data_IF_514539406128
#
_entry.id   IF_514539406128
#
_cell.length_a   1.000
_cell.length_b   1.000
_cell.length_c   1.000
_cell.angle_alpha   90.00
_cell.angle_beta   90.00
_cell.angle_gamma   90.00
#
_symmetry.space_group_name_H-M   'P 1'
#
loop_
_entity.id
_entity.type
_entity.pdbx_description
1 polymer ?
#
# COMPACT_ATOMS: atom_id res chain seq x y z
N UNK A 1 11.97 23.47 -39.27
CA UNK A 1 12.09 23.73 -37.76
C UNK A 1 11.88 22.72 -37.21
N UNK A 2 12.56 21.94 -36.34
CA UNK A 2 12.27 20.71 -35.87
C UNK A 2 11.67 20.65 -34.19
N UNK A 3 10.34 21.21 -34.08
CA UNK A 3 10.24 20.88 -32.74
C UNK A 3 10.23 19.90 -31.60
N UNK A 4 11.56 19.98 -30.89
CA UNK A 4 12.25 18.71 -30.21
C UNK A 4 11.15 19.33 -28.77
N UNK A 5 10.20 17.72 -28.83
CA UNK A 5 9.52 18.20 -27.57
C UNK A 5 10.64 17.59 -26.50
N UNK A 6 11.02 18.21 -25.93
CA UNK A 6 11.59 17.43 -24.43
C UNK A 6 10.78 16.96 -23.31
N UNK A 7 10.52 15.87 -23.68
CA UNK A 7 9.92 14.94 -22.72
C UNK A 7 10.61 15.31 -21.30
N UNK A 8 10.67 15.81 -20.45
CA UNK A 8 11.23 15.85 -19.05
C UNK A 8 10.48 14.61 -18.14
N UNK A 9 11.25 13.99 -18.54
CA UNK A 9 10.92 12.39 -17.69
C UNK A 9 11.47 13.06 -16.69
N UNK A 10 10.61 13.35 -15.54
CA UNK A 10 10.70 13.41 -14.42
C UNK A 10 11.07 12.35 -13.11
N UNK A 11 12.79 12.48 -13.24
CA UNK A 11 13.38 11.43 -12.33
C UNK A 11 12.51 11.57 -11.04
N UNK A 12 12.28 10.56 -10.56
CA UNK A 12 11.72 10.08 -9.13
C UNK A 12 12.07 10.98 -8.13
N UNK A 13 11.29 11.93 -7.56
CA UNK A 13 12.65 12.47 -6.34
C UNK A 13 12.87 11.66 -5.33
N UNK A 14 14.16 11.17 -4.87
CA UNK A 14 14.04 10.07 -3.88
C UNK A 14 13.36 10.33 -2.30
N UNK A 15 13.33 11.52 -2.34
CA UNK A 15 12.31 11.80 -1.51
C UNK A 15 10.86 11.85 -1.40
N UNK A 16 10.15 11.65 -2.73
CA UNK A 16 8.41 10.92 -2.55
C UNK A 16 8.94 9.46 -3.38
N UNK A 17 10.02 9.13 -3.38
CA UNK A 17 9.90 7.48 -3.18
C UNK A 17 10.14 7.52 -1.34
N UNK A 18 10.62 7.88 -0.95
CA UNK A 18 11.08 7.21 0.54
C UNK A 18 9.38 8.22 1.76
N UNK A 19 8.93 8.96 0.75
CA UNK A 19 7.36 9.55 1.60
C UNK A 19 6.89 8.09 1.45
N UNK A 20 6.76 7.80 0.21
CA UNK A 20 5.46 6.73 -0.07
C UNK A 20 5.66 5.40 0.42
N UNK A 21 7.02 5.32 0.78
CA UNK A 21 7.59 4.27 1.32
C UNK A 21 6.81 3.90 2.80
N UNK A 22 7.49 5.23 3.49
CA UNK A 22 6.59 5.79 4.60
C UNK A 22 5.50 5.28 5.14
N UNK A 23 4.78 6.01 4.43
CA UNK A 23 3.62 5.99 4.36
C UNK A 23 3.13 4.60 3.86
N UNK A 24 3.47 4.06 3.47
CA UNK A 24 3.05 2.48 2.91
C UNK A 24 3.63 1.87 4.32
N UNK A 25 4.31 1.81 5.02
CA UNK A 25 4.68 1.35 5.91
C UNK A 25 4.12 1.56 7.47
N UNK A 26 3.58 2.90 7.51
CA UNK A 26 2.58 3.41 8.75
C UNK A 26 1.53 2.43 8.36
N UNK A 27 0.64 2.73 7.32
CA UNK A 27 -0.52 2.48 6.71
C UNK A 27 -0.80 0.62 6.61
N UNK A 28 0.38 0.15 6.84
CA UNK A 28 0.61 -1.77 6.54
C UNK A 28 0.01 -1.74 8.35
N UNK A 29 1.41 -1.40 9.06
CA UNK A 29 1.50 -1.31 10.01
C UNK A 29 0.25 -1.40 11.20
N UNK A 30 -1.13 -0.29 10.76
CA UNK A 30 -1.53 0.19 11.76
C UNK A 30 -2.97 -0.65 11.34
N UNK A 31 -3.36 -1.08 10.07
CA UNK A 31 -3.92 -2.22 9.45
C UNK A 31 -3.77 -3.64 9.75
N UNK A 32 -1.96 -3.75 10.23
CA UNK A 32 -1.85 -5.49 10.50
C UNK A 32 -2.61 -5.66 12.42
N UNK A 33 -2.45 -4.21 12.70
CA UNK A 33 -2.74 -4.14 14.51
C UNK A 33 -4.40 -4.62 13.88
N UNK A 34 -5.24 -3.31 12.84
CA UNK A 34 -6.81 -3.78 13.37
C UNK A 34 -7.48 -5.27 13.04
N UNK A 35 -6.12 -6.10 12.33
CA UNK A 35 -6.56 -7.59 12.01
C UNK A 35 -6.24 -8.33 13.30
N UNK A 36 -4.86 -7.85 13.44
CA UNK A 36 -4.58 -9.01 14.70
C UNK A 36 -5.87 -8.71 16.06
N UNK A 37 -6.24 -7.27 16.23
CA UNK A 37 -7.40 -7.10 17.34
C UNK A 37 -8.63 -7.68 16.77
N UNK A 38 -8.87 -7.86 16.03
CA UNK A 38 -10.27 -8.46 15.01
C UNK A 38 -10.08 -9.66 15.12
N UNK A 39 -8.50 -10.67 15.16
CA UNK A 39 -8.28 -11.88 15.15
C UNK A 39 -8.70 -12.33 16.18
N UNK A 40 -7.87 -11.59 17.48
CA UNK A 40 -7.85 -12.05 18.93
C UNK A 40 -8.86 -12.10 19.65
N UNK A 41 -9.58 -11.02 18.96
CA UNK A 41 -11.51 -11.19 19.55
C UNK A 41 -12.13 -12.23 18.84
N UNK A 42 -11.85 -12.72 18.07
CA UNK A 42 -12.51 -13.53 17.61
C UNK A 42 -11.78 -15.31 18.24
N UNK A 43 -10.52 -14.88 18.43
CA UNK A 43 -10.27 -16.57 18.82
C UNK A 43 -10.65 -16.50 20.37
N UNK A 44 -10.85 -14.99 21.35
CA UNK A 44 -11.53 -15.09 22.78
C UNK A 44 -13.03 -15.02 22.73
N UNK A 45 -13.87 -15.81 21.60
CA UNK A 45 -15.01 -16.35 21.81
C UNK A 45 -15.63 -14.96 22.02
N UNK A 46 -15.62 -14.45 21.65
CA UNK A 46 -16.09 -12.92 21.56
C UNK A 46 -16.91 -13.04 20.26
N UNK A 47 -18.26 -12.40 20.37
CA UNK A 47 -18.78 -12.47 18.82
C UNK A 47 -18.72 -11.05 17.95
N UNK A 48 -17.63 -11.35 17.37
CA UNK A 48 -17.28 -10.55 15.72
C UNK A 48 -18.21 -9.87 15.44
N UNK A 49 -18.49 -8.60 15.48
CA UNK A 49 -19.89 -8.03 14.65
C UNK A 49 -19.09 -8.28 13.20
N UNK A 50 -19.65 -9.12 12.49
CA UNK A 50 -19.88 -9.66 10.86
C UNK A 50 -19.05 -8.22 9.89
N UNK A 51 -19.72 -7.07 10.48
CA UNK A 51 -19.57 -5.72 9.36
C UNK A 51 -18.14 -5.24 9.78
N UNK A 52 -17.77 -5.74 11.12
CA UNK A 52 -16.42 -5.19 10.99
C UNK A 52 -15.13 -6.21 10.54
N UNK A 53 -15.61 -7.67 10.72
CA UNK A 53 -14.58 -8.71 10.07
C UNK A 53 -14.89 -8.24 8.25
N UNK A 54 -15.78 -7.63 7.40
CA UNK A 54 -16.37 -7.57 6.60
C UNK A 54 -15.47 -6.04 6.16
N UNK A 55 -15.35 -5.01 7.08
CA UNK A 55 -14.67 -3.91 7.05
C UNK A 55 -12.90 -3.96 7.16
N UNK A 56 -12.42 -4.91 7.48
CA UNK A 56 -11.29 -5.34 7.58
C UNK A 56 -10.69 -5.86 6.44
N UNK A 57 -11.55 -7.02 6.06
CA UNK A 57 -11.27 -7.28 4.84
C UNK A 57 -11.09 -6.61 3.48
N UNK A 58 -12.07 -5.87 3.45
CA UNK A 58 -12.50 -4.64 2.52
C UNK A 58 -11.19 -3.85 2.60
N UNK A 59 -10.59 -3.50 3.59
CA UNK A 59 -9.63 -2.72 3.74
C UNK A 59 -8.45 -3.03 3.30
N UNK A 60 -7.81 -4.72 3.75
CA UNK A 60 -6.81 -5.49 3.76
C UNK A 60 -6.72 -5.75 1.80
N UNK A 61 -8.11 -6.12 1.44
CA UNK A 61 -8.23 -5.97 -0.53
C UNK A 61 -7.44 -4.77 -0.74
N UNK A 62 -8.06 -3.49 -0.07
CA UNK A 62 -7.60 -2.04 -0.75
C UNK A 62 -5.68 -2.24 -0.66
N UNK A 63 -5.64 -2.77 0.73
CA UNK A 63 -3.99 -2.72 0.75
C UNK A 63 -3.15 -3.50 0.04
N UNK A 64 -3.89 -4.37 -0.08
CA UNK A 64 -2.88 -5.50 -1.19
C UNK A 64 -2.64 -4.59 -2.62
N UNK A 65 -4.04 -4.26 -3.27
CA UNK A 65 -4.37 -3.28 -4.21
C UNK A 65 -3.13 -2.55 -4.67
N UNK A 66 -2.81 -1.37 -3.00
CA UNK A 66 -2.35 -0.86 -3.03
C UNK A 66 -0.09 -0.87 -3.22
N UNK A 67 0.03 -2.10 -2.67
CA UNK A 67 0.99 -2.70 -2.42
C UNK A 67 1.75 -3.51 -3.83
N UNK A 68 0.36 -4.04 -4.85
CA UNK A 68 0.62 -4.73 -5.55
C UNK A 68 1.29 -3.42 -6.77
N UNK A 69 0.30 -2.44 -6.76
CA UNK A 69 0.39 -0.89 -7.68
C UNK A 69 2.01 -0.39 -7.33
N UNK A 70 2.78 -0.57 -5.92
CA UNK A 70 3.37 0.10 -5.67
C UNK A 70 4.70 -0.89 -5.71
N UNK A 71 4.41 -2.05 -6.36
CA UNK A 71 5.68 -3.47 -6.82
C UNK A 71 5.39 -3.17 -8.01
N UNK A 72 4.73 -2.78 -8.59
CA UNK A 72 4.78 -2.58 -10.17
C UNK A 72 5.46 -0.71 -10.68
N UNK A 73 5.18 -0.08 -9.31
CA UNK A 73 5.78 1.09 -9.79
C UNK A 73 7.06 1.07 -9.46
N UNK A 74 7.74 0.36 -8.47
CA UNK A 74 9.54 -0.15 -8.24
C UNK A 74 9.48 -0.67 -9.45
N UNK A 75 9.34 -1.95 -10.07
CA UNK A 75 9.71 -2.60 -11.12
C UNK A 75 9.84 -1.65 -11.99
N UNK A 76 9.25 -0.80 -12.59
CA UNK A 76 9.28 -0.14 -13.62
C UNK A 76 9.85 1.10 -14.13
N UNK A 77 10.73 1.52 -12.48
CA UNK A 77 11.96 2.29 -11.82
C UNK A 77 12.79 1.46 -11.65
N UNK A 78 13.04 0.29 -11.10
CA UNK A 78 14.25 -0.29 -10.93
C UNK A 78 14.72 -0.81 -12.24
N UNK A 79 15.88 -0.19 -13.01
CA UNK A 79 16.14 -0.97 -14.12
C UNK A 79 17.38 -2.43 -13.84
N UNK A 80 16.84 -3.61 -14.55
CA UNK A 80 17.26 -4.86 -13.82
C UNK A 80 18.41 -4.95 -15.06
N UNK A 81 19.34 -4.96 -14.51
CA UNK A 81 20.56 -4.99 -15.11
C UNK A 81 21.22 -6.26 -14.60
#
# INVERSE_FOLDING_TARGET
MATSSKSSGSSPSVLGFGLALAFFFIAGSAMSLIIWGTLSDFMAGRPVEGGLFLLALAVLGVFVGFAWLMARYLQSRVPWE
#
